data_IF_518807535532
#
_entry.id   IF_518807535532
#
_cell.length_a   1.000
_cell.length_b   1.000
_cell.length_c   1.000
_cell.angle_alpha   90.00
_cell.angle_beta   90.00
_cell.angle_gamma   90.00
#
_symmetry.space_group_name_H-M   'P 1'
#
loop_
_entity.id
_entity.type
_entity.pdbx_description
1 polymer ?
#
# COMPACT_ATOMS: atom_id res chain seq x y z
N UNK A 1 1.84 14.80 -5.54
CA UNK A 1 0.59 14.12 -5.89
C UNK A 1 0.48 13.36 -7.45
N UNK A 2 1.33 14.02 -8.25
CA UNK A 2 1.67 13.69 -9.24
C UNK A 2 1.85 12.38 -9.24
N UNK A 3 3.33 11.40 -8.36
CA UNK A 3 3.31 10.05 -8.22
C UNK A 3 1.86 9.31 -7.94
N UNK A 4 1.14 9.38 -7.33
CA UNK A 4 0.32 8.52 -6.50
C UNK A 4 -0.68 8.41 -8.08
N UNK A 5 -1.38 9.41 -8.46
CA UNK A 5 -2.11 9.44 -9.68
C UNK A 5 -1.45 8.46 -10.84
N UNK A 6 0.02 8.50 -11.53
CA UNK A 6 0.33 7.97 -12.17
C UNK A 6 0.77 6.48 -11.77
N UNK A 7 0.59 6.01 -10.79
CA UNK A 7 0.63 4.56 -9.78
C UNK A 7 -0.64 3.77 -10.62
N UNK A 8 -1.70 4.53 -10.32
CA UNK A 8 -3.09 3.81 -10.80
C UNK A 8 -3.28 3.49 -12.07
N UNK A 9 -2.49 4.10 -13.34
CA UNK A 9 -2.98 4.15 -14.08
C UNK A 9 -2.23 3.30 -15.12
N UNK A 10 -1.02 2.45 -14.61
CA UNK A 10 -0.17 1.33 -15.12
C UNK A 10 -0.80 0.10 -14.14
N UNK A 11 -1.45 0.37 -13.61
CA UNK A 11 -2.25 -1.19 -12.75
C UNK A 11 -3.00 -1.72 -13.37
N UNK A 12 -2.59 -2.58 -14.69
CA UNK A 12 -3.52 -3.90 -14.93
C UNK A 12 -3.84 -4.73 -14.00
N UNK A 13 -5.26 -5.00 -13.76
CA UNK A 13 -5.44 -5.97 -13.03
C UNK A 13 -5.33 -7.59 -13.61
N UNK A 14 -3.80 -7.78 -13.82
CA UNK A 14 -3.30 -9.23 -14.18
C UNK A 14 -3.64 -10.44 -13.77
N UNK A 15 -3.88 -10.01 -12.62
CA UNK A 15 -4.34 -11.40 -11.62
C UNK A 15 -5.72 -11.28 -10.91
N UNK A 16 -6.37 -12.15 -10.45
CA UNK A 16 -7.41 -11.92 -9.26
C UNK A 16 -7.05 -13.03 -8.06
N UNK A 17 -7.73 -12.45 -6.98
CA UNK A 17 -7.39 -12.98 -5.28
C UNK A 17 -7.84 -14.51 -5.62
N UNK A 18 -7.24 -15.54 -4.89
CA UNK A 18 -7.64 -17.09 -4.61
C UNK A 18 -8.65 -16.62 -3.54
N UNK A 19 -9.51 -17.79 -3.30
CA UNK A 19 -10.51 -18.45 -2.35
C UNK A 19 -9.77 -18.06 -0.98
N UNK A 20 -10.18 -17.15 -0.40
CA UNK A 20 -10.38 -16.86 1.16
C UNK A 20 -9.78 -18.30 2.04
N UNK A 21 -10.32 -19.32 1.77
CA UNK A 21 -10.14 -20.51 1.91
C UNK A 21 -8.61 -21.25 2.17
N UNK A 22 -8.28 -21.18 0.91
CA UNK A 22 -6.72 -21.45 0.44
C UNK A 22 -5.63 -19.99 1.40
N UNK A 23 -6.19 -19.35 2.01
CA UNK A 23 -5.02 -18.57 2.60
C UNK A 23 -4.56 -19.37 3.88
N UNK A 24 -2.47 -18.74 3.70
CA UNK A 24 -1.43 -19.79 4.46
C UNK A 24 -1.36 -19.18 5.96
N UNK A 25 -0.82 -19.37 6.51
CA UNK A 25 -0.10 -19.03 7.87
C UNK A 25 0.95 -17.65 7.67
N UNK A 26 1.26 -16.68 8.24
CA UNK A 26 1.85 -15.35 7.75
C UNK A 26 3.67 -16.28 7.59
N UNK A 27 3.55 -17.18 8.31
CA UNK A 27 5.40 -17.43 8.32
C UNK A 27 5.49 -17.94 6.70
N UNK A 28 4.62 -18.74 6.53
CA UNK A 28 4.57 -19.41 5.02
C UNK A 28 4.85 -18.33 4.31
N UNK A 29 3.51 -17.59 4.19
CA UNK A 29 3.75 -16.19 2.98
C UNK A 29 5.32 -15.67 3.31
N UNK A 30 5.82 -15.44 4.58
CA UNK A 30 6.70 -14.81 4.93
C UNK A 30 8.06 -15.25 4.41
N UNK A 31 8.24 -16.84 4.28
CA UNK A 31 9.46 -17.36 4.21
C UNK A 31 9.33 -17.55 2.21
N UNK A 32 7.74 -17.32 1.82
CA UNK A 32 7.74 -17.64 0.03
C UNK A 32 8.21 -16.14 -0.12
N UNK A 33 8.21 -15.00 0.16
CA UNK A 33 8.54 -13.56 0.17
C UNK A 33 10.29 -13.39 0.25
N UNK A 34 10.61 -14.21 1.39
CA UNK A 34 12.05 -14.31 1.27
C UNK A 34 12.91 -14.92 0.00
N UNK A 35 12.38 -16.37 -0.49
CA UNK A 35 12.39 -17.17 -1.52
C UNK A 35 12.60 -15.91 -2.90
N UNK A 36 11.35 -15.28 -2.84
CA UNK A 36 11.33 -14.37 -4.20
C UNK A 36 11.94 -13.50 -4.13
N UNK A 37 12.30 -12.99 -2.83
CA UNK A 37 13.32 -11.59 -3.35
C UNK A 37 14.98 -12.08 -3.08
N UNK A 38 15.24 -13.46 -2.54
CA UNK A 38 16.53 -13.85 -2.80
C UNK A 38 17.11 -14.15 -4.67
N UNK A 39 15.90 -14.62 -4.75
CA UNK A 39 16.24 -14.76 -6.73
C UNK A 39 15.80 -13.75 -7.41
N UNK A 40 15.34 -12.48 -6.79
CA UNK A 40 15.20 -11.66 -7.59
C UNK A 40 16.08 -10.24 -7.74
N UNK A 41 16.70 -10.02 -6.64
CA UNK A 41 17.82 -8.82 -6.21
C UNK A 41 18.25 -8.93 -4.86
N UNK A 42 19.43 -8.42 -4.79
CA UNK A 42 19.68 -8.54 -2.97
C UNK A 42 18.82 -7.03 -2.56
N UNK A 43 18.93 -6.17 -2.93
CA UNK A 43 18.01 -4.93 -2.58
C UNK A 43 16.76 -5.03 -2.19
N UNK A 44 15.84 -6.35 -2.90
CA UNK A 44 14.50 -6.52 -1.90
C UNK A 44 14.35 -7.43 -1.02
N UNK A 45 15.57 -8.33 -0.59
CA UNK A 45 15.98 -8.16 1.02
C UNK A 45 16.17 -7.24 1.82
N UNK A 46 16.11 -6.21 1.70
CA UNK A 46 16.14 -5.02 2.50
C UNK A 46 14.86 -4.65 3.05
N UNK A 47 13.71 -5.46 2.39
CA UNK A 47 12.24 -4.98 2.52
C UNK A 47 11.25 -5.96 2.91
N UNK A 48 12.21 -7.42 3.05
CA UNK A 48 11.69 -8.50 3.27
C UNK A 48 11.88 -8.56 4.83
N UNK A 49 10.61 -8.62 5.57
CA UNK A 49 10.30 -8.89 7.59
C UNK A 49 11.49 -10.09 7.49
N UNK A 50 12.75 -10.17 7.97
CA UNK A 50 13.13 -11.22 8.28
C UNK A 50 12.66 -11.97 9.71
N UNK A 51 11.89 -13.72 9.52
CA UNK A 51 11.08 -14.14 10.23
C UNK A 51 11.84 -15.66 10.44
N UNK A 52 12.90 -15.88 11.52
CA UNK A 52 13.97 -16.67 11.81
C UNK A 52 12.84 -17.86 12.52
N UNK A 53 11.79 -17.49 13.22
CA UNK A 53 10.85 -18.66 13.45
C UNK A 53 9.12 -18.18 13.58
N UNK A 54 8.75 -19.29 12.83
CA UNK A 54 7.32 -19.11 13.25
C UNK A 54 6.51 -20.42 13.93
N UNK A 55 5.45 -20.93 14.29
CA UNK A 55 4.96 -21.72 14.91
C UNK A 55 3.47 -21.37 14.42
N UNK A 56 2.76 -22.30 13.93
CA UNK A 56 1.05 -22.35 14.31
C UNK A 56 0.73 -23.05 15.44
N UNK A 57 -0.47 -22.92 16.21
CA UNK A 57 -1.29 -23.33 17.11
C UNK A 57 -2.38 -23.86 16.73
N UNK A 58 -3.16 -24.70 16.11
CA UNK A 58 -4.56 -24.79 15.87
C UNK A 58 -5.24 -24.76 16.61
N UNK A 59 -6.47 -24.09 16.56
CA UNK A 59 -7.24 -23.86 17.71
C UNK A 59 -7.76 -25.14 18.22
N UNK A 60 -7.23 -25.92 19.33
CA UNK A 60 -8.18 -26.12 19.71
C UNK A 60 -9.90 -26.14 20.66
N UNK A 61 -10.53 -26.86 20.28
CA UNK A 61 -12.15 -26.71 20.02
C UNK A 61 -12.31 -25.27 21.76
N UNK A 62 -12.57 -24.69 22.17
CA UNK A 62 -12.54 -23.90 23.28
C UNK A 62 -12.95 -24.28 25.00
N UNK A 63 -12.25 -24.41 25.12
CA UNK A 63 -12.61 -24.29 26.76
C UNK A 63 -13.73 -23.08 26.83
N UNK A 64 -15.05 -23.10 26.59
CA UNK A 64 -15.93 -22.35 26.68
C UNK A 64 -16.13 -21.04 26.15
N UNK A 65 -17.48 -20.90 25.29
CA UNK A 65 -18.51 -20.67 25.23
C UNK A 65 -18.10 -18.82 24.77
N UNK A 66 -18.37 -18.35 23.76
CA UNK A 66 -18.95 -17.34 23.19
C UNK A 66 -20.71 -18.12 22.74
N UNK A 67 -21.87 -17.39 23.34
CA UNK A 67 -23.13 -17.93 22.86
C UNK A 67 -23.27 -17.80 21.22
N UNK A 68 -23.30 -18.48 20.50
CA UNK A 68 -24.06 -18.70 19.07
C UNK A 68 -24.59 -18.31 18.80
N UNK A 69 -25.49 -17.19 19.61
CA UNK A 69 -26.69 -16.13 19.18
C UNK A 69 -26.93 -15.34 17.72
N UNK A 70 -25.31 -14.97 17.32
CA UNK A 70 -24.95 -14.01 16.79
C UNK A 70 -24.32 -13.87 15.13
N UNK A 71 -23.94 -15.39 15.43
CA UNK A 71 -23.46 -15.91 14.34
C UNK A 71 -24.11 -16.72 12.93
N UNK A 72 -25.33 -15.94 12.50
CA UNK A 72 -25.68 -16.90 11.20
C UNK A 72 -25.24 -16.10 9.84
N UNK A 73 -24.22 -16.45 9.41
CA UNK A 73 -23.91 -17.10 8.52
C UNK A 73 -22.68 -17.78 8.10
N UNK A 74 -22.71 -19.27 8.07
CA UNK A 74 -21.65 -20.42 8.66
C UNK A 74 -20.94 -20.72 6.89
N UNK A 75 -19.67 -19.71 7.68
CA UNK A 75 -18.40 -20.41 7.92
C UNK A 75 -17.56 -20.47 9.35
N UNK A 76 -16.87 -21.98 9.47
CA UNK A 76 -16.33 -21.95 10.75
C UNK A 76 -15.10 -21.60 10.15
N UNK A 77 -14.86 -20.04 10.65
CA UNK A 77 -13.41 -19.99 10.33
C UNK A 77 -12.78 -20.54 10.92
N UNK A 78 -11.80 -21.39 11.00
CA UNK A 78 -11.23 -22.26 12.09
C UNK A 78 -9.73 -21.10 12.16
N UNK A 79 -10.02 -20.59 13.77
CA UNK A 79 -8.82 -19.89 14.21
C UNK A 79 -7.71 -20.26 14.36
N UNK A 80 -6.58 -19.91 14.31
CA UNK A 80 -5.03 -20.22 14.61
C UNK A 80 -4.18 -19.67 15.24
N UNK A 81 -3.89 -19.78 16.10
CA UNK A 81 -2.82 -18.92 17.25
C UNK A 81 -1.37 -19.05 16.32
N UNK A 82 -0.90 -18.40 15.64
CA UNK A 82 0.57 -18.11 14.92
C UNK A 82 1.59 -17.28 15.91
N UNK A 83 2.53 -18.08 16.06
CA UNK A 83 3.80 -17.01 16.97
C UNK A 83 4.71 -17.07 15.86
N UNK A 84 5.11 -15.46 15.87
CA UNK A 84 6.29 -15.26 14.87
C UNK A 84 7.21 -14.33 15.70
N UNK A 85 8.56 -15.05 15.22
CA UNK A 85 9.23 -14.34 15.71
C UNK A 85 10.18 -13.05 14.76
N UNK A 86 10.23 -12.18 15.06
CA UNK A 86 10.95 -11.07 13.83
C UNK A 86 11.75 -10.31 14.25
N UNK A 87 12.61 -9.49 13.23
CA UNK A 87 13.52 -8.79 13.80
C UNK A 87 12.56 -7.13 14.23
N UNK A 88 13.17 -6.09 14.97
CA UNK A 88 12.54 -4.78 15.59
C UNK A 88 12.21 -4.31 14.31
N UNK A 89 11.06 -4.00 14.29
CA UNK A 89 10.77 -2.84 13.03
C UNK A 89 10.19 -1.51 13.75
N UNK A 90 10.38 -0.14 13.82
CA UNK A 90 9.79 0.98 14.30
C UNK A 90 8.66 1.33 13.30
N UNK A 91 7.60 2.00 13.89
CA UNK A 91 6.40 2.33 13.39
C UNK A 91 6.56 3.52 12.38
N UNK A 92 6.12 3.93 11.07
CA UNK A 92 6.30 4.76 10.12
C UNK A 92 6.24 6.15 10.70
N UNK A 93 5.05 6.26 11.67
CA UNK A 93 4.92 7.39 12.06
C UNK A 93 5.95 8.02 13.02
N UNK A 94 7.02 7.26 13.87
CA UNK A 94 8.16 7.54 14.58
C UNK A 94 9.65 8.15 13.13
N UNK A 95 9.00 8.44 12.12
CA UNK A 95 9.78 9.22 10.77
C UNK A 95 10.01 10.70 11.09
N UNK A 96 10.25 11.54 11.30
CA UNK A 96 10.14 12.71 11.53
C UNK A 96 11.04 13.60 10.40
N UNK A 97 11.61 13.48 9.32
CA UNK A 97 11.90 13.81 8.37
C UNK A 97 11.67 13.31 7.03
N UNK A 98 10.84 14.44 6.50
CA UNK A 98 10.24 14.16 5.11
C UNK A 98 11.46 13.62 3.73
N UNK A 99 12.76 13.40 4.27
CA UNK A 99 13.49 12.79 3.30
C UNK A 99 13.61 11.23 3.04
N UNK A 100 13.58 10.70 4.63
CA UNK A 100 13.58 9.61 5.28
C UNK A 100 11.95 9.01 4.87
N UNK A 101 11.30 9.72 5.13
CA UNK A 101 9.77 9.36 4.82
C UNK A 101 9.64 9.01 3.52
N UNK A 102 9.87 10.28 2.65
CA UNK A 102 9.68 10.01 1.29
C UNK A 102 10.68 8.37 0.55
N UNK A 103 11.75 8.21 1.31
CA UNK A 103 12.62 6.93 1.14
C UNK A 103 11.75 5.55 1.55
N UNK A 104 11.07 5.75 2.70
CA UNK A 104 11.01 4.59 3.03
C UNK A 104 9.65 4.11 2.53
N UNK A 105 8.65 5.24 2.32
CA UNK A 105 7.72 4.95 1.51
C UNK A 105 7.40 4.41 -0.13
N UNK A 106 8.74 5.28 -0.70
CA UNK A 106 8.89 4.79 -1.98
C UNK A 106 9.59 3.57 -1.82
N UNK A 107 10.37 2.84 -0.83
CA UNK A 107 10.69 1.36 -0.51
C UNK A 107 9.58 -0.04 -0.72
N UNK A 108 8.26 0.76 -0.10
CA UNK A 108 7.32 0.25 0.40
C UNK A 108 6.69 -0.19 -0.56
N UNK A 109 6.26 1.02 -1.26
CA UNK A 109 5.74 0.80 -2.78
C UNK A 109 6.23 -0.39 -3.91
N UNK A 110 8.02 0.24 -3.91
CA UNK A 110 8.33 -0.21 -4.79
C UNK A 110 8.81 -1.99 -4.69
N UNK A 111 8.63 -2.55 -3.27
CA UNK A 111 8.60 -3.97 -2.35
C UNK A 111 7.56 -4.07 -2.97
N UNK A 112 6.12 -3.79 -2.57
CA UNK A 112 4.86 -4.43 -2.63
C UNK A 112 4.98 -4.81 -4.05
N UNK A 113 4.89 -3.89 -5.13
CA UNK A 113 4.80 -3.87 -6.63
C UNK A 113 5.27 -5.15 -7.55
N UNK A 114 6.29 -5.85 -6.33
CA UNK A 114 7.73 -6.58 -6.70
C UNK A 114 6.83 -8.25 -6.25
N UNK A 115 6.36 -8.26 -5.50
CA UNK A 115 5.94 -8.94 -4.43
C UNK A 115 4.54 -9.58 -5.55
N UNK A 116 3.66 -8.68 -5.70
CA UNK A 116 2.53 -8.61 -6.69
C UNK A 116 3.27 -9.30 -8.27
N UNK A 117 3.92 -8.85 -8.84
CA UNK A 117 4.55 -9.20 -10.12
C UNK A 117 5.29 -10.26 -9.63
N UNK A 118 6.12 -10.51 -9.20
CA UNK A 118 6.80 -11.83 -8.87
C UNK A 118 6.64 -13.11 -7.85
N UNK A 119 5.58 -12.80 -6.56
CA UNK A 119 5.28 -13.81 -5.71
C UNK A 119 3.53 -14.10 -6.05
N UNK A 120 3.48 -13.37 -6.89
CA UNK A 120 1.85 -13.07 -7.12
C UNK A 120 0.82 -12.78 -5.66
N UNK A 121 1.37 -12.16 -4.50
CA UNK A 121 0.71 -11.82 -3.57
C UNK A 121 -0.44 -10.57 -3.72
N UNK A 122 -1.17 -10.90 -3.18
CA UNK A 122 -1.97 -9.89 -3.06
C UNK A 122 -1.91 -9.49 -1.16
N UNK A 123 -1.69 -8.50 -0.54
CA UNK A 123 -1.38 -8.49 1.00
C UNK A 123 -2.95 -8.15 1.77
N UNK A 124 -3.96 -7.37 1.01
CA UNK A 124 -5.19 -7.70 1.54
C UNK A 124 -5.91 -7.18 2.59
N UNK A 125 -4.95 -6.66 3.18
CA UNK A 125 -5.30 -5.24 4.71
C UNK A 125 -4.18 -4.18 4.75
N UNK A 126 -3.91 -3.75 3.79
CA UNK A 126 -2.77 -2.48 4.39
C UNK A 126 -3.35 -1.26 5.01
N UNK A 127 -2.81 -1.23 6.22
CA UNK A 127 -3.57 -0.11 7.23
C UNK A 127 -1.89 0.58 7.53
N UNK A 128 -1.96 1.79 8.32
CA UNK A 128 -0.93 3.00 8.91
C UNK A 128 0.19 1.90 9.38
N UNK A 129 -0.83 1.28 10.20
CA UNK A 129 0.50 -0.15 11.13
C UNK A 129 1.18 -0.79 10.61
N UNK A 130 0.70 -1.46 9.11
CA UNK A 130 1.48 -2.32 8.22
C UNK A 130 2.73 -1.52 7.59
N UNK A 131 2.52 -0.55 7.53
CA UNK A 131 3.81 0.50 7.05
C UNK A 131 4.38 0.47 8.15
N UNK A 132 6.19 0.19 7.93
CA UNK A 132 7.16 0.10 9.00
C UNK A 132 8.46 0.52 8.57
N UNK A 133 9.11 0.91 9.30
CA UNK A 133 10.80 1.08 8.93
C UNK A 133 11.81 0.18 9.74
N UNK A 134 12.67 -0.44 9.40
CA UNK A 134 14.03 -0.67 10.19
C UNK A 134 15.08 0.02 9.65
N UNK A 135 15.87 0.34 10.44
CA UNK A 135 17.35 1.09 10.52
C UNK A 135 18.63 -0.17 11.09
N UNK A 136 19.32 -0.11 9.44
CA UNK A 136 20.35 -0.96 9.32
C UNK A 136 21.57 -0.22 8.60
N UNK A 137 22.20 -0.04 9.59
CA UNK A 137 23.96 0.16 9.02
C UNK A 137 23.29 2.08 8.81
N UNK A 138 22.94 2.33 9.63
CA UNK A 138 22.32 4.00 9.86
C UNK A 138 21.69 4.38 8.77
N UNK A 139 20.91 3.09 7.70
CA UNK A 139 20.15 3.62 6.23
C UNK A 139 18.37 3.32 7.34
N UNK A 140 17.81 4.21 6.34
CA UNK A 140 16.16 3.67 6.78
C UNK A 140 15.53 3.09 5.67
N UNK A 141 15.24 1.95 5.90
CA UNK A 141 14.21 0.52 4.77
C UNK A 141 13.18 0.90 5.29
N UNK A 142 12.35 1.31 4.09
CA UNK A 142 10.91 0.61 4.60
C UNK A 142 10.40 -0.35 4.22
N UNK A 143 9.33 -1.22 5.48
CA UNK A 143 8.81 -2.40 5.17
C UNK A 143 7.20 -2.17 5.34
N UNK A 144 6.73 -3.12 4.54
CA UNK A 144 5.28 -4.08 4.82
C UNK A 144 5.13 -5.09 5.39
N UNK A 145 4.55 -4.97 6.52
CA UNK A 145 4.15 -5.94 7.42
C UNK A 145 2.73 -6.40 7.34
N UNK A 146 2.68 -7.73 7.79
CA UNK A 146 1.31 -7.96 8.50
C UNK A 146 0.54 -8.82 7.49
N UNK A 147 1.10 -9.88 6.69
CA UNK A 147 0.09 -10.46 5.50
C UNK A 147 -0.77 -11.69 6.02
N UNK A 148 -0.99 -11.79 7.06
CA UNK A 148 -2.44 -12.59 7.89
C UNK A 148 -3.16 -12.75 6.82
N UNK A 149 -4.05 -11.40 6.12
CA UNK A 149 -5.02 -11.58 5.16
C UNK A 149 -4.65 -11.85 3.93
N UNK A 150 -3.08 -12.00 3.61
CA UNK A 150 -3.05 -11.96 2.02
C UNK A 150 -3.33 -13.12 1.35
N UNK A 151 -3.33 -13.03 0.09
CA UNK A 151 -4.11 -14.07 -0.83
C UNK A 151 -2.76 -14.08 -2.03
N UNK A 152 -2.77 -15.42 -2.93
CA UNK A 152 -2.09 -15.52 -3.86
C UNK A 152 -2.91 -15.23 -4.76
N UNK A 153 -2.68 -14.87 -5.74
CA UNK A 153 -3.38 -14.36 -7.03
C UNK A 153 -3.11 -15.93 -8.16
N UNK A 154 -4.27 -15.90 -8.33
CA UNK A 154 -4.09 -16.99 -9.99
C UNK A 154 -4.50 -16.10 -11.16
N UNK A 155 -4.25 -17.20 -12.40
CA UNK A 155 -4.49 -16.60 -13.34
C UNK A 155 -5.54 -16.34 -13.69
N UNK A 156 -6.49 -17.27 -13.54
CA UNK A 156 -7.42 -17.68 -13.35
C UNK A 156 -8.87 -17.08 -12.79
N UNK A 157 -9.91 -16.05 -13.56
CA UNK A 157 -10.60 -15.34 -13.56
C UNK A 157 -12.07 -15.65 -12.54
N UNK A 158 -11.23 -16.86 -11.93
CA UNK A 158 -12.43 -16.95 -10.83
C UNK A 158 -12.58 -16.08 -9.90
N UNK A 159 -13.91 -15.64 -9.64
CA UNK A 159 -13.90 -14.30 -8.75
C UNK A 159 -14.11 -15.05 -7.40
N UNK A 160 -13.19 -15.25 -6.48
CA UNK A 160 -13.93 -15.37 -5.62
C UNK A 160 -14.24 -14.10 -4.53
N UNK A 161 -15.16 -14.70 -3.76
CA UNK A 161 -15.63 -13.10 -3.24
C UNK A 161 -14.73 -13.25 -1.47
N UNK A 162 -13.91 -11.50 -1.83
CA UNK A 162 -13.35 -12.01 -0.46
C UNK A 162 -14.37 -12.04 0.52
N UNK A 163 -13.93 -12.47 1.32
CA UNK A 163 -14.61 -12.91 2.66
C UNK A 163 -14.65 -11.32 3.38
N UNK A 164 -15.92 -10.85 4.15
CA UNK A 164 -15.69 -9.73 4.60
C UNK A 164 -14.83 -9.08 5.38
N UNK A 165 -14.16 -8.20 4.94
CA UNK A 165 -12.82 -7.79 6.01
C UNK A 165 -13.70 -6.87 7.13
N UNK A 166 -13.59 -7.79 8.36
CA UNK A 166 -13.45 -7.06 9.66
C UNK A 166 -12.34 -6.20 10.15
N UNK A 167 -12.12 -5.43 8.88
CA UNK A 167 -10.42 -4.16 9.00
C UNK A 167 -10.71 -2.96 9.31
N UNK A 168 -10.34 -2.22 9.15
CA UNK A 168 -10.21 -0.45 9.39
C UNK A 168 -10.60 0.12 8.46
N UNK A 169 -11.76 0.18 8.29
CA UNK A 169 -12.92 0.86 7.02
C UNK A 169 -12.02 2.17 6.64
N UNK A 170 -11.36 2.82 7.35
CA UNK A 170 -10.53 4.24 6.91
C UNK A 170 -9.72 3.96 5.57
N UNK A 171 -9.18 2.76 6.12
CA UNK A 171 -8.39 2.44 4.74
C UNK A 171 -8.97 1.64 3.53
N UNK A 172 -9.51 0.93 3.84
CA UNK A 172 -10.35 0.25 2.70
C UNK A 172 -10.33 1.14 1.24
N UNK A 173 -10.21 0.57 0.52
CA UNK A 173 -10.47 0.93 -1.02
C UNK A 173 -12.04 1.34 -1.43
N UNK A 174 -12.68 2.58 -2.07
CA UNK A 174 -14.06 3.05 -2.57
C UNK A 174 -14.79 2.03 -2.80
N UNK A 175 -14.10 0.68 -3.89
CA UNK A 175 -15.20 -0.07 -4.52
C UNK A 175 -15.37 -1.03 -3.48
N UNK A 176 -14.41 -1.57 -2.17
CA UNK A 176 -14.46 -2.71 -1.48
C UNK A 176 -15.53 -1.39 0.05
N UNK A 177 -15.99 -0.33 -0.38
CA UNK A 177 -16.92 0.22 1.02
C UNK A 177 -18.60 -0.04 0.45
N UNK A 178 -18.67 -0.96 -0.56
CA UNK A 178 -19.94 -1.29 -0.76
C UNK A 178 -20.46 -2.73 -0.30
N UNK A 179 -22.07 -2.81 0.27
CA UNK A 179 -22.22 -4.07 0.91
C UNK A 179 -21.93 -5.39 0.49
N UNK A 180 -21.81 -5.47 -1.15
CA UNK A 180 -21.42 -6.41 -1.87
C UNK A 180 -20.10 -6.17 -2.70
N UNK A 181 -19.21 -5.97 -2.02
CA UNK A 181 -17.77 -5.55 -2.43
C UNK A 181 -17.27 -6.71 -3.36
N UNK A 182 -16.57 -5.69 -4.81
CA UNK A 182 -15.92 -6.89 -5.44
C UNK A 182 -14.77 -7.59 -5.17
N UNK A 183 -14.30 -8.81 -6.00
CA UNK A 183 -12.61 -9.39 -5.64
C UNK A 183 -11.86 -8.22 -5.39
N UNK A 184 -10.99 -8.71 -4.23
CA UNK A 184 -9.75 -7.43 -4.00
C UNK A 184 -9.15 -7.80 -4.86
N UNK A 185 -7.98 -6.67 -5.83
CA UNK A 185 -7.07 -6.87 -6.85
C UNK A 185 -6.07 -5.69 -6.11
N UNK A 186 -4.80 -5.89 -6.59
CA UNK A 186 -3.81 -5.16 -5.96
C UNK A 186 -3.77 -3.48 -6.20
N UNK A 187 -4.68 -3.00 -6.73
CA UNK A 187 -5.19 -1.58 -7.22
C UNK A 187 -5.65 -1.23 -5.71
N UNK A 188 -6.57 -2.16 -5.27
CA UNK A 188 -7.03 -1.32 -3.88
C UNK A 188 -6.37 -1.63 -2.89
N UNK A 189 -5.28 -2.42 -2.76
CA UNK A 189 -4.06 -2.03 -1.86
C UNK A 189 -3.22 -1.04 -1.92
N UNK A 190 -2.99 -0.68 -3.09
CA UNK A 190 -2.57 0.59 -3.60
C UNK A 190 -3.37 1.61 -2.90
N UNK A 191 -4.55 1.58 -3.21
CA UNK A 191 -5.44 2.45 -2.53
C UNK A 191 -5.44 2.88 -1.25
N UNK A 192 -5.42 2.11 -0.58
CA UNK A 192 -5.01 1.55 0.68
C UNK A 192 -4.12 1.91 1.44
N UNK A 193 -2.82 2.09 0.74
CA UNK A 193 -1.27 2.85 1.04
C UNK A 193 -1.75 4.14 0.74
N UNK A 194 -1.92 4.93 -0.44
CA UNK A 194 -2.19 5.73 -0.37
C UNK A 194 -3.01 6.29 0.85
N UNK A 195 -4.20 5.73 1.49
CA UNK A 195 -4.80 6.37 2.49
C UNK A 195 -4.21 6.62 3.76
N UNK A 196 -3.09 5.25 3.88
CA UNK A 196 -2.06 5.07 5.09
C UNK A 196 -1.22 6.46 4.80
N UNK A 197 -1.03 6.95 3.72
CA UNK A 197 0.10 7.96 3.43
C UNK A 197 -1.20 9.48 3.59
N UNK A 198 -2.11 9.46 3.75
CA UNK A 198 -2.63 10.59 3.96
C UNK A 198 -2.78 10.87 4.88
N UNK A 199 -3.16 9.75 5.94
CA UNK A 199 -3.68 9.48 7.55
C UNK A 199 -2.60 10.41 8.01
N UNK A 200 -1.47 9.43 7.50
CA UNK A 200 0.21 10.06 8.62
C UNK A 200 0.41 11.16 7.93
N UNK A 201 0.36 11.74 6.78
CA UNK A 201 0.78 13.34 6.46
C UNK A 201 0.22 14.24 6.66
N UNK A 202 -1.07 14.22 7.26
CA UNK A 202 -2.04 14.96 7.88
C UNK A 202 -2.51 14.80 9.13
N UNK A 203 -2.11 13.98 9.76
CA UNK A 203 -2.20 13.58 11.48
C UNK A 203 -0.95 13.75 12.27
N UNK A 204 -0.09 13.10 11.52
CA UNK A 204 0.95 13.23 12.55
C UNK A 204 2.52 13.87 12.42
N UNK A 205 2.96 14.51 13.77
CA UNK A 205 3.75 15.48 13.78
C UNK A 205 4.51 14.97 15.10
N UNK A 206 5.98 15.19 14.43
CA UNK A 206 6.97 14.54 15.27
C UNK A 206 7.32 13.21 16.23
N UNK A 207 6.18 12.35 15.84
CA UNK A 207 5.94 10.96 16.14
C UNK A 207 4.91 10.98 16.88
N UNK A 208 3.65 11.79 16.78
CA UNK A 208 2.71 11.71 17.75
C UNK A 208 1.83 12.64 17.05
N UNK A 209 0.39 11.80 16.94
CA UNK A 209 -0.85 12.35 16.37
C UNK A 209 -1.47 13.67 17.07
N UNK A 210 -1.67 14.60 15.98
CA UNK A 210 -2.08 15.88 16.66
C UNK A 210 -3.34 16.09 16.82
N UNK A 211 -3.72 17.20 17.76
CA UNK A 211 -4.99 17.60 17.98
C UNK A 211 -5.84 17.64 16.97
N UNK A 212 -7.00 17.48 17.19
CA UNK A 212 -8.42 18.02 16.32
C UNK A 212 -7.73 17.42 14.92
N UNK A 213 -7.44 15.98 14.96
CA UNK A 213 -6.51 15.59 13.71
C UNK A 213 -7.71 15.32 12.69
N UNK A 214 -7.12 15.73 11.47
CA UNK A 214 -7.90 15.62 9.90
C UNK A 214 -8.26 14.45 10.13
N UNK A 215 -9.48 14.04 9.15
CA UNK A 215 -10.12 12.86 8.86
C UNK A 215 -10.86 11.95 9.74
N UNK A 216 -10.69 12.53 11.44
CA UNK A 216 -11.15 11.52 12.34
C UNK A 216 -12.36 11.07 11.82
N UNK A 217 -13.14 11.58 11.36
CA UNK A 217 -14.62 10.97 10.87
C UNK A 217 -14.20 9.71 9.66
N UNK A 218 -13.33 9.40 9.66
CA UNK A 218 -13.07 8.12 8.61
C UNK A 218 -13.06 7.18 9.91
N UNK A 219 -12.61 7.23 10.99
CA UNK A 219 -12.47 6.20 11.58
C UNK A 219 -13.63 5.72 12.75
N UNK A 220 -14.70 6.90 12.49
CA UNK A 220 -16.21 6.82 13.41
C UNK A 220 -17.31 6.93 12.72
N UNK A 221 -16.90 7.24 12.12
CA UNK A 221 -18.32 7.07 10.50
C UNK A 221 -18.72 5.95 9.68
N UNK A 222 -19.96 6.12 9.23
CA UNK A 222 -19.95 4.85 8.41
C UNK A 222 -19.75 4.59 6.98
N UNK A 223 -19.88 3.32 6.28
CA UNK A 223 -19.35 3.30 4.85
C UNK A 223 -19.86 4.15 3.87
N UNK A 224 -20.82 4.55 3.77
CA UNK A 224 -21.25 5.91 3.19
C UNK A 224 -21.05 7.61 3.13
N UNK A 225 -20.82 7.42 4.41
CA UNK A 225 -20.31 8.60 4.35
C UNK A 225 -18.77 9.05 3.99
N UNK A 226 -17.82 7.81 4.47
CA UNK A 226 -16.94 7.32 4.06
C UNK A 226 -16.38 7.17 2.46
N UNK A 227 -17.03 6.93 2.06
CA UNK A 227 -17.16 6.39 0.44
C UNK A 227 -17.30 7.99 -0.09
N UNK A 228 -17.68 8.48 0.70
CA UNK A 228 -17.85 10.18 -0.30
C UNK A 228 -17.15 11.05 -0.06
N UNK A 229 -16.25 10.97 1.28
CA UNK A 229 -15.10 11.81 1.85
C UNK A 229 -13.98 11.44 0.27
N UNK A 230 -13.70 10.04 0.67
CA UNK A 230 -12.65 9.35 -0.66
C UNK A 230 -13.04 9.53 -1.89
N UNK A 231 -14.16 9.95 -2.47
CA UNK A 231 -14.26 10.11 -3.80
C UNK A 231 -13.99 12.07 -3.74
N UNK A 232 -14.69 12.43 -2.70
CA UNK A 232 -14.00 13.92 -2.87
C UNK A 232 -12.49 14.39 -2.40
N UNK A 233 -11.80 13.48 -2.01
CA UNK A 233 -10.68 13.74 -1.89
C UNK A 233 -9.93 13.09 -3.05
N UNK A 234 -10.19 12.27 -3.89
CA UNK A 234 -9.69 12.09 -5.09
C UNK A 234 -10.04 12.55 -6.36
N UNK A 235 -11.44 13.02 -6.51
CA UNK A 235 -12.15 14.22 -7.62
C UNK A 235 -12.56 15.16 -7.58
N UNK A 236 -12.24 15.70 -5.83
CA UNK A 236 -12.57 17.01 -5.93
C UNK A 236 -11.54 17.66 -6.30
N UNK A 237 -11.69 18.93 -6.70
CA UNK A 237 -11.11 20.43 -6.64
C UNK A 237 -9.99 20.30 -5.85
N UNK A 238 -8.75 19.93 -6.71
CA UNK A 238 -7.26 19.94 -5.27
C UNK A 238 -7.24 21.03 -4.41
N UNK A 239 -8.13 21.04 -3.66
CA UNK A 239 -7.73 21.71 -2.14
C UNK A 239 -6.32 21.01 -1.66
N UNK A 240 -5.57 21.84 -1.06
CA UNK A 240 -4.53 21.38 -0.85
C UNK A 240 -4.80 20.80 0.94
N UNK A 241 -4.09 19.45 0.08
CA UNK A 241 -4.16 18.30 1.38
C UNK A 241 -3.41 18.72 2.43
N UNK A 242 -4.34 18.68 3.41
CA UNK A 242 -3.94 19.35 4.84
C UNK A 242 -2.72 18.08 5.41
N UNK A 243 -1.61 19.07 5.38
CA UNK A 243 0.01 18.45 5.89
C UNK A 243 0.32 18.51 7.21
N UNK A 244 0.89 17.96 8.30
CA UNK A 244 1.19 18.44 9.31
C UNK A 244 2.78 19.56 8.94
N UNK A 245 3.45 20.12 10.19
CA UNK A 245 4.52 21.05 9.61
C UNK A 245 5.92 19.83 9.20
N UNK A 246 6.24 18.59 9.41
CA UNK A 246 6.59 17.23 8.98
C UNK A 246 6.29 17.13 7.84
N UNK A 247 5.66 17.39 7.05
CA UNK A 247 5.92 16.70 5.65
C UNK A 247 4.98 18.59 4.43
N UNK A 248 5.40 19.14 5.01
CA UNK A 248 5.38 20.63 4.08
C UNK A 248 6.27 20.50 2.84
N UNK A 249 7.20 20.02 3.46
CA UNK A 249 8.12 19.97 2.13
C UNK A 249 7.87 18.65 1.06
N UNK A 250 6.74 18.00 1.35
CA UNK A 250 6.47 17.12 0.19
C UNK A 250 5.54 18.10 -0.82
N UNK A 251 4.91 18.92 -0.77
CA UNK A 251 4.62 19.84 -1.67
C UNK A 251 5.63 20.38 -2.63
N UNK A 252 6.26 20.09 -3.29
CA UNK A 252 6.67 20.99 -4.19
C UNK A 252 6.15 21.53 -5.30
N UNK A 253 6.32 22.73 -5.84
CA UNK A 253 5.36 23.29 -6.98
C UNK A 253 5.69 22.64 -8.19
N UNK A 254 4.49 22.35 -8.87
CA UNK A 254 4.61 22.02 -9.82
C UNK A 254 5.62 21.85 -11.12
N UNK A 255 6.37 23.31 -10.90
CA UNK A 255 7.29 23.73 -12.10
C UNK A 255 8.64 23.61 -12.40
N UNK A 256 9.00 22.63 -11.60
CA UNK A 256 10.35 22.49 -11.82
C UNK A 256 10.50 20.97 -12.14
N UNK A 257 9.62 20.04 -13.27
CA UNK A 257 9.77 18.57 -13.93
C UNK A 257 9.95 18.77 -15.62
N UNK A 258 10.51 20.37 -16.07
CA UNK A 258 10.24 20.60 -17.59
C UNK A 258 11.54 20.63 -17.69
N UNK A 259 12.88 20.60 -16.89
CA UNK A 259 14.22 20.90 -16.76
C UNK A 259 15.29 20.02 -16.88
N UNK A 260 15.44 19.17 -17.95
CA UNK A 260 16.45 18.42 -18.61
C UNK A 260 16.32 17.04 -19.68
N UNK A 261 16.23 17.59 -20.86
CA UNK A 261 16.81 16.45 -21.37
C UNK A 261 17.89 17.00 -22.41
N UNK A 262 19.25 16.91 -21.95
CA UNK A 262 20.54 17.11 -22.47
C UNK A 262 20.37 16.66 -23.78
N UNK A 263 19.77 16.95 -24.84
CA UNK A 263 20.26 16.02 -26.38
C UNK A 263 21.71 16.73 -26.14
N UNK A 264 22.45 15.50 -26.20
CA UNK A 264 23.80 15.66 -26.73
C UNK A 264 23.59 15.64 -28.92
N UNK A 265 23.16 16.75 -29.28
CA UNK A 265 23.25 16.60 -30.41
C UNK A 265 25.06 17.04 -31.22
N UNK A 266 25.21 15.75 -31.80
CA UNK A 266 26.27 15.34 -32.12
C UNK A 266 26.58 16.51 -33.80
N UNK A 267 27.11 17.30 -33.63
CA UNK A 267 27.54 18.07 -34.92
C UNK A 267 27.99 17.42 -36.14
N UNK A 268 27.03 17.30 -36.86
CA UNK A 268 27.64 16.66 -38.26
C UNK A 268 27.21 17.69 -39.22
N UNK A 269 28.09 18.90 -40.21
CA UNK A 269 28.19 19.96 -40.76
C UNK A 269 27.77 18.79 -42.30
N UNK A 270 26.84 19.67 -42.84
CA UNK A 270 26.72 20.48 -44.41
C UNK A 270 25.81 21.51 -44.69
N UNK A 271 26.23 22.64 -45.57
CA UNK A 271 25.42 23.14 -45.94
C UNK A 271 23.97 23.46 -46.35
N UNK A 272 23.90 24.90 -45.90
CA UNK A 272 22.66 25.61 -46.65
C UNK A 272 22.10 25.37 -48.07
N UNK A 273 20.76 26.53 -48.36
CA UNK A 273 19.52 26.87 -48.16
C UNK A 273 18.45 26.71 -48.76
N UNK A 274 17.53 27.43 -48.72
CA UNK A 274 16.09 27.46 -49.07
C UNK A 274 14.98 27.34 -48.39
N UNK A 275 14.04 28.60 -48.27
CA UNK A 275 12.94 28.60 -48.23
C UNK A 275 11.81 28.83 -47.43
N UNK A 276 11.44 29.51 -47.06
CA UNK A 276 9.95 30.30 -46.42
C UNK A 276 8.46 29.08 -46.43
N UNK A 277 8.04 29.22 -45.36
CA UNK A 277 6.81 29.35 -44.56
C UNK A 277 6.35 29.34 -43.35
N UNK A 278 5.89 31.00 -42.76
CA UNK A 278 4.49 30.77 -42.06
C UNK A 278 4.53 29.89 -40.68
N UNK A 279 4.57 30.73 -39.61
CA UNK A 279 4.12 30.42 -38.51
C UNK A 279 2.60 30.45 -38.65
N UNK A 280 1.86 29.91 -37.96
CA UNK A 280 0.40 29.96 -36.67
C UNK A 280 0.06 28.28 -36.34
N UNK A 281 0.01 27.78 -34.73
CA UNK A 281 -0.74 28.49 -34.01
C UNK A 281 -1.92 27.40 -33.95
N UNK A 282 -2.33 26.66 -33.61
CA UNK A 282 -2.67 26.33 -31.94
C UNK A 282 -2.05 25.20 -31.22
#
# INVERSE_FOLDING_TARGET
MSVVANLSEDCEDKFSCSDPATRRPEGETSEQNTEVAEESTESMLKHVPNVPLYQCFPATPPLETRPAEHLDQGVDEKRALQVLVTEEFYPITQLKDADSFITAIRQVFEYYRRLYEEAHLMHGDVTLNSIMYRKQNGQINGVLRDYDLSLFCNISKDRSNSLQRTGTKSYVAIDLLKENPISHFYRHDLESLFYGVVILTSRYHDGREIDNAPYADWFTLGSKYLKSQKISLISGPQEEVMLTPSFEKLVRPYDDVSGRVSSKTHTSRCATPGNSNGCRVI
#
